data_IF_362403233487
#
_entry.id   IF_362403233487
#
_cell.length_a   1.000
_cell.length_b   1.000
_cell.length_c   1.000
_cell.angle_alpha   90.00
_cell.angle_beta   90.00
_cell.angle_gamma   90.00
#
_symmetry.space_group_name_H-M   'P 1'
#
loop_
_entity.id
_entity.type
_entity.pdbx_description
1 polymer ?
#
# COMPACT_ATOMS: atom_id res chain seq x y z
N UNK A 1 -21.99 4.90 10.69
CA UNK A 1 -23.10 5.33 9.44
C UNK A 1 -23.19 4.10 8.84
N UNK A 2 -22.47 3.77 8.09
CA UNK A 2 -23.15 2.84 7.03
C UNK A 2 -23.90 1.73 7.51
N UNK A 3 -22.78 1.39 9.03
CA UNK A 3 -23.11 0.09 9.87
C UNK A 3 -24.33 -0.02 10.73
N UNK A 4 -24.55 1.17 10.84
CA UNK A 4 -25.84 1.84 11.62
C UNK A 4 -26.54 1.72 9.85
N UNK A 5 -26.97 2.49 8.95
CA UNK A 5 -27.98 2.19 8.31
C UNK A 5 -28.13 0.86 7.83
N UNK A 6 -27.26 -0.25 7.44
CA UNK A 6 -27.48 -1.66 7.40
C UNK A 6 -28.51 -2.10 8.30
N UNK A 7 -28.07 -2.17 9.64
CA UNK A 7 -28.74 -2.35 10.46
C UNK A 7 -29.85 -1.77 10.84
N UNK A 8 -30.32 -0.55 10.37
CA UNK A 8 -31.51 -0.15 10.50
C UNK A 8 -32.71 -0.65 9.22
N UNK A 9 -31.94 -0.72 8.19
CA UNK A 9 -32.71 -1.14 6.66
C UNK A 9 -32.74 -2.67 6.51
N UNK A 10 -32.03 -3.38 7.24
CA UNK A 10 -31.64 -4.84 7.16
C UNK A 10 -31.73 -5.23 5.72
N UNK A 11 -32.68 -6.07 4.90
CA UNK A 11 -32.47 -6.77 3.54
C UNK A 11 -33.30 -5.51 2.50
N UNK A 12 -33.12 -4.10 2.99
CA UNK A 12 -33.67 -2.85 2.14
C UNK A 12 -32.54 -2.45 1.74
N UNK A 13 -31.13 -2.57 2.07
CA UNK A 13 -30.20 -2.17 2.08
C UNK A 13 -29.17 -2.44 1.45
N UNK A 14 -29.71 -2.46 0.00
CA UNK A 14 -29.37 -2.94 -0.87
C UNK A 14 -28.33 -1.88 -1.74
N UNK A 15 -27.26 -2.46 -2.52
CA UNK A 15 -26.50 -2.01 -3.24
C UNK A 15 -27.11 -0.40 -3.92
N UNK A 16 -28.40 -1.44 -4.59
CA UNK A 16 -29.04 0.20 -5.35
C UNK A 16 -29.40 1.60 -4.88
N UNK A 17 -30.22 0.95 -3.66
CA UNK A 17 -30.72 1.62 -2.72
C UNK A 17 -29.72 2.43 -2.37
N UNK A 18 -28.27 2.48 -2.04
CA UNK A 18 -27.08 3.13 -1.72
C UNK A 18 -26.74 3.73 -2.61
N UNK A 19 -26.77 3.60 -3.99
CA UNK A 19 -25.95 4.21 -5.30
C UNK A 19 -27.07 5.21 -5.50
N UNK A 20 -28.20 5.00 -5.46
CA UNK A 20 -29.24 6.02 -5.69
C UNK A 20 -29.26 7.27 -4.52
N UNK A 21 -28.79 6.41 -3.14
CA UNK A 21 -28.64 7.52 -2.12
C UNK A 21 -27.32 8.54 -2.38
N UNK A 22 -26.30 7.92 -2.75
CA UNK A 22 -25.06 8.78 -3.27
C UNK A 22 -25.22 9.56 -4.70
N UNK A 23 -26.22 9.14 -5.55
CA UNK A 23 -26.55 10.10 -6.83
C UNK A 23 -27.26 11.45 -6.18
N UNK A 24 -28.31 11.56 -5.68
CA UNK A 24 -28.71 11.93 -4.74
C UNK A 24 -27.82 13.16 -4.18
N UNK A 25 -26.54 12.68 -3.49
CA UNK A 25 -25.94 13.60 -2.49
C UNK A 25 -24.88 13.86 -3.17
N UNK A 26 -25.02 14.21 -4.86
CA UNK A 26 -23.61 14.89 -6.08
C UNK A 26 -22.69 13.89 -5.95
N UNK A 27 -22.05 12.73 -5.02
CA UNK A 27 -21.40 11.80 -5.28
C UNK A 27 -21.41 10.20 -6.19
N UNK A 28 -21.32 11.28 -7.50
CA UNK A 28 -21.73 10.65 -8.59
C UNK A 28 -20.41 9.36 -9.04
N UNK A 29 -19.23 9.94 -8.96
CA UNK A 29 -18.23 8.94 -8.30
C UNK A 29 -17.79 7.90 -8.00
N UNK A 30 -19.01 7.95 -6.57
CA UNK A 30 -19.08 6.62 -5.56
C UNK A 30 -20.47 5.57 -6.21
N UNK A 31 -21.34 5.98 -6.34
CA UNK A 31 -22.72 5.49 -7.42
C UNK A 31 -22.10 4.85 -8.11
N UNK A 32 -21.52 5.00 -9.67
CA UNK A 32 -20.56 4.23 -10.57
C UNK A 32 -20.40 3.61 -9.86
N UNK A 33 -18.81 3.22 -8.72
CA UNK A 33 -18.23 2.19 -8.57
C UNK A 33 -19.20 1.26 -7.79
N UNK A 34 -20.48 1.56 -7.85
CA UNK A 34 -21.20 0.33 -6.55
C UNK A 34 -21.65 -0.07 -7.73
N UNK A 35 -21.88 0.36 -9.03
CA UNK A 35 -22.63 -0.75 -10.22
C UNK A 35 -21.80 -1.32 -11.29
N UNK A 36 -20.42 -0.72 -11.22
CA UNK A 36 -19.29 -1.63 -11.99
C UNK A 36 -18.67 -2.96 -10.97
N UNK A 37 -18.99 -3.26 -10.51
CA UNK A 37 -18.68 -4.46 -9.22
C UNK A 37 -19.63 -5.62 -9.48
N UNK A 38 -20.48 -5.70 -10.68
CA UNK A 38 -21.61 -6.70 -10.97
C UNK A 38 -21.27 -7.07 -12.29
N UNK A 39 -19.95 -6.21 -13.22
CA UNK A 39 -20.31 -6.48 -14.45
C UNK A 39 -18.97 -7.42 -15.12
N UNK A 40 -18.84 -8.74 -14.47
CA UNK A 40 -17.18 -9.56 -15.26
C UNK A 40 -17.65 -10.07 -16.60
N UNK A 41 -17.68 -9.42 -17.26
CA UNK A 41 -17.35 -9.53 -18.98
C UNK A 41 -16.65 -8.82 -19.84
N UNK A 42 -15.59 -9.55 -20.45
CA UNK A 42 -14.63 -9.28 -21.71
C UNK A 42 -14.55 -8.38 -22.74
N UNK A 43 -13.30 -8.01 -22.53
CA UNK A 43 -12.27 -7.28 -23.81
C UNK A 43 -13.25 -5.99 -24.12
N UNK A 44 -12.46 -4.73 -24.06
CA UNK A 44 -12.47 -3.49 -25.57
C UNK A 44 -11.71 -2.44 -25.43
N UNK A 45 -10.65 -2.99 -26.34
CA UNK A 45 -9.82 -1.73 -26.16
C UNK A 45 -10.13 -0.11 -26.85
N UNK A 46 -10.36 0.90 -26.27
CA UNK A 46 -10.47 2.49 -26.72
C UNK A 46 -8.90 3.11 -25.65
N UNK A 47 -8.63 3.98 -27.07
CA UNK A 47 -7.17 4.59 -26.69
C UNK A 47 -7.05 5.69 -25.55
N UNK A 48 -5.97 5.47 -24.81
CA UNK A 48 -5.69 6.03 -23.47
C UNK A 48 -5.00 7.18 -24.32
N UNK A 49 -6.17 8.37 -23.55
CA UNK A 49 -5.63 10.01 -23.76
C UNK A 49 -4.68 9.75 -22.62
N UNK A 50 -3.48 10.25 -23.60
CA UNK A 50 -2.44 10.62 -23.01
C UNK A 50 -2.50 12.07 -22.29
N UNK A 51 -2.34 11.08 -20.82
CA UNK A 51 -2.53 12.61 -19.50
C UNK A 51 -1.04 12.83 -19.97
N UNK A 52 -0.69 14.41 -19.70
CA UNK A 52 0.83 15.21 -19.46
C UNK A 52 1.62 14.48 -18.35
N UNK A 53 2.60 13.62 -18.46
CA UNK A 53 3.76 13.91 -17.63
C UNK A 53 3.68 14.66 -16.53
N UNK A 54 3.15 14.18 -15.85
CA UNK A 54 3.05 14.96 -14.27
C UNK A 54 4.76 14.90 -14.16
N UNK A 55 4.97 16.32 -13.87
CA UNK A 55 5.99 16.48 -13.77
C UNK A 55 6.84 15.50 -12.30
N UNK A 56 8.29 15.20 -12.81
CA UNK A 56 9.42 14.72 -11.96
C UNK A 56 9.74 15.58 -10.29
N UNK A 57 9.81 15.29 -9.18
CA UNK A 57 9.71 15.56 -8.06
C UNK A 57 9.35 16.02 -7.16
N UNK A 58 8.71 15.53 -6.18
CA UNK A 58 8.51 15.61 -4.45
C UNK A 58 9.73 14.78 -4.15
N UNK A 59 10.50 15.00 -3.17
CA UNK A 59 10.96 14.64 -2.31
C UNK A 59 10.19 14.93 -0.99
N UNK A 60 9.82 13.56 -0.31
CA UNK A 60 8.96 13.60 0.80
C UNK A 60 10.40 14.18 1.98
N UNK A 61 9.99 14.77 2.42
CA UNK A 61 11.47 15.34 3.43
C UNK A 61 11.94 13.98 4.02
N UNK A 62 13.31 13.61 3.91
CA UNK A 62 13.27 12.30 4.74
C UNK A 62 13.32 12.74 6.33
N UNK A 63 12.27 11.89 7.07
CA UNK A 63 12.20 12.15 8.40
C UNK A 63 13.83 12.18 9.23
N UNK A 64 14.69 12.89 9.42
CA UNK A 64 15.87 13.20 10.10
C UNK A 64 16.32 12.24 11.17
N UNK A 65 15.09 11.82 11.58
CA UNK A 65 15.48 10.76 13.15
C UNK A 65 15.69 9.96 12.91
N UNK A 66 16.10 9.17 11.29
CA UNK A 66 16.48 7.56 11.00
C UNK A 66 17.66 7.67 10.05
N UNK A 67 19.02 7.37 10.53
CA UNK A 67 20.31 7.56 9.95
C UNK A 67 20.45 6.61 9.13
N UNK A 68 19.65 5.95 8.02
CA UNK A 68 19.92 4.68 6.67
C UNK A 68 19.81 6.23 5.82
N UNK A 69 20.28 5.45 4.32
CA UNK A 69 19.98 6.12 3.26
C UNK A 69 18.39 5.47 3.06
N UNK A 70 17.61 6.13 2.98
CA UNK A 70 15.82 5.91 2.19
C UNK A 70 15.92 6.60 1.10
N UNK A 71 15.08 5.74 0.20
CA UNK A 71 15.03 6.14 -1.33
C UNK A 71 13.11 5.56 -1.36
N UNK A 72 12.71 6.48 -2.15
CA UNK A 72 11.39 5.70 -2.18
C UNK A 72 11.70 6.38 -3.93
N UNK A 73 11.19 4.42 -4.67
CA UNK A 73 11.10 4.40 -5.95
C UNK A 73 9.87 4.62 -6.40
N UNK A 74 9.66 5.46 -7.50
CA UNK A 74 8.23 5.34 -7.76
C UNK A 74 8.80 4.80 -9.63
N UNK A 75 8.24 3.50 -10.00
CA UNK A 75 8.26 2.83 -10.93
C UNK A 75 6.88 1.94 -11.33
N UNK A 76 6.56 3.04 -12.52
CA UNK A 76 5.23 2.76 -13.30
C UNK A 76 3.89 2.71 -12.56
N UNK A 77 4.00 3.50 -11.34
CA UNK A 77 3.17 3.72 -10.13
C UNK A 77 3.02 2.59 -9.23
N UNK A 78 4.40 1.86 -8.97
CA UNK A 78 4.23 1.27 -7.77
C UNK A 78 5.24 2.44 -6.44
N UNK A 79 4.55 2.49 -5.61
CA UNK A 79 5.19 2.85 -4.17
C UNK A 79 6.52 2.21 -3.60
N UNK A 80 7.71 1.97 -4.24
CA UNK A 80 8.64 0.98 -3.64
C UNK A 80 9.26 2.21 -2.30
N UNK A 81 9.40 1.39 -0.98
CA UNK A 81 10.88 1.64 -0.92
C UNK A 81 11.54 0.98 -0.07
N UNK A 82 12.82 1.83 -0.47
CA UNK A 82 14.36 1.03 -0.27
C UNK A 82 14.59 1.41 0.42
N UNK A 83 15.64 0.86 1.84
CA UNK A 83 16.00 1.78 3.01
C UNK A 83 17.32 0.63 2.86
N UNK A 84 19.32 1.54 2.98
CA UNK A 84 20.20 1.10 2.98
C UNK A 84 20.45 0.85 1.62
N UNK A 85 21.74 -0.54 1.45
CA UNK A 85 21.70 -0.74 0.32
C UNK A 85 22.14 -2.49 0.53
N UNK A 86 21.29 -3.40 -0.68
CA UNK A 86 21.68 -4.71 -0.47
C UNK A 86 23.09 -4.68 -1.15
N UNK A 87 23.89 -5.61 -0.58
CA UNK A 87 25.28 -6.05 -1.01
C UNK A 87 24.96 -7.62 -1.49
N UNK A 88 26.20 -7.97 -2.65
CA UNK A 88 25.81 -9.57 -2.82
C UNK A 88 25.83 -10.35 -1.74
N UNK A 89 26.60 -10.24 -0.67
CA UNK A 89 26.90 -11.29 -0.04
C UNK A 89 25.44 -11.34 0.99
N UNK A 90 24.89 -10.78 1.12
CA UNK A 90 23.55 -10.74 1.63
C UNK A 90 22.16 -11.65 0.95
N UNK A 91 21.83 -12.10 2.37
CA UNK A 91 20.73 -13.07 2.23
C UNK A 91 19.42 -12.49 2.55
N UNK A 92 18.59 -12.81 2.19
CA UNK A 92 17.15 -12.72 2.85
C UNK A 92 16.69 -13.28 4.22
N UNK A 93 16.93 -12.11 5.06
CA UNK A 93 16.31 -12.96 6.43
C UNK A 93 14.79 -13.15 7.11
N UNK A 94 14.15 -12.23 6.61
CA UNK A 94 12.88 -12.12 6.33
C UNK A 94 12.30 -11.79 5.17
N UNK A 95 10.40 -12.37 4.91
CA UNK A 95 10.09 -11.55 4.06
C UNK A 95 8.57 -12.30 4.32
N UNK A 96 7.78 -10.54 4.10
CA UNK A 96 6.39 -11.03 4.80
C UNK A 96 5.91 -10.62 3.01
N UNK A 97 4.37 -10.63 3.15
CA UNK A 97 3.37 -10.05 2.35
C UNK A 97 1.93 -9.57 2.92
N UNK A 98 1.55 -8.74 2.63
CA UNK A 98 0.02 -8.16 3.20
C UNK A 98 -0.33 -7.99 1.82
N UNK A 99 -2.06 -8.67 1.78
CA UNK A 99 -2.72 -8.08 0.90
C UNK A 99 -4.32 -8.09 1.59
N UNK A 100 -4.65 -6.54 1.28
CA UNK A 100 -6.06 -6.59 1.97
C UNK A 100 -6.78 -5.80 0.74
N UNK A 101 -8.08 -6.39 0.47
CA UNK A 101 -8.84 -5.43 -0.28
C UNK A 101 -9.47 -4.42 0.06
N UNK A 102 -9.85 -3.75 -1.20
CA UNK A 102 -11.20 -3.04 -0.68
C UNK A 102 -11.66 -3.20 -0.38
N UNK A 103 -12.85 -2.88 0.62
CA UNK A 103 -14.30 -3.13 1.15
C UNK A 103 -15.02 -1.72 1.64
N UNK A 104 -16.32 -1.80 1.78
CA UNK A 104 -17.25 -0.82 2.02
C UNK A 104 -17.12 -0.06 3.36
N UNK A 105 -15.74 -0.56 4.17
CA UNK A 105 -15.15 0.25 5.20
C UNK A 105 -14.03 0.65 5.04
N UNK A 106 -13.58 0.66 3.69
CA UNK A 106 -12.11 1.21 3.42
C UNK A 106 -12.57 2.80 2.69
N UNK A 107 -13.95 2.48 1.97
CA UNK A 107 -14.65 3.78 1.62
C UNK A 107 -14.15 5.14 1.70
N UNK A 108 -14.04 4.79 3.10
CA UNK A 108 -13.90 6.30 4.17
C UNK A 108 -12.78 6.12 5.03
N UNK A 109 -11.95 5.14 4.47
CA UNK A 109 -10.53 5.40 5.92
C UNK A 109 -9.59 4.53 4.87
N UNK A 110 -8.63 4.99 4.91
CA UNK A 110 -7.06 4.28 4.83
C UNK A 110 -6.83 3.28 5.96
N UNK A 111 -6.32 2.24 4.91
CA UNK A 111 -5.88 0.91 6.09
C UNK A 111 -4.48 0.85 6.50
N UNK A 112 -4.16 0.31 7.51
CA UNK A 112 -2.41 0.54 7.47
C UNK A 112 -1.77 -0.72 7.84
N UNK A 113 -0.60 -0.93 7.96
CA UNK A 113 -0.13 -2.27 8.27
C UNK A 113 1.28 -1.86 8.82
N UNK A 114 1.62 -2.81 9.75
CA UNK A 114 3.06 -2.19 10.59
C UNK A 114 3.54 -3.57 10.34
N UNK A 115 5.04 -3.90 9.84
CA UNK A 115 5.94 -4.79 9.75
C UNK A 115 7.21 -4.17 10.64
N UNK A 116 7.38 -5.01 11.23
CA UNK A 116 8.04 -5.53 12.44
C UNK A 116 9.21 -6.35 12.10
N UNK A 117 10.41 -6.41 11.97
CA UNK A 117 11.30 -7.30 12.08
C UNK A 117 12.68 -6.83 13.06
N UNK A 118 12.75 -8.18 14.27
CA UNK A 118 13.66 -8.00 14.96
C UNK A 118 14.60 -8.91 14.82
N UNK A 119 16.17 -8.59 14.37
CA UNK A 119 17.17 -9.38 13.91
C UNK A 119 17.65 -11.04 15.02
N UNK A 120 18.13 -11.70 14.69
CA UNK A 120 18.05 -12.85 15.34
C UNK A 120 19.67 -13.08 15.63
N UNK A 121 20.48 -13.99 16.24
CA UNK A 121 21.35 -13.77 16.99
C UNK A 121 22.67 -14.06 15.92
N UNK A 122 23.54 -13.48 15.27
CA UNK A 122 24.61 -13.74 14.33
C UNK A 122 24.14 -12.51 13.07
N UNK A 123 23.32 -12.03 13.29
CA UNK A 123 22.84 -11.28 11.84
C UNK A 123 22.30 -9.76 12.31
N UNK A 124 23.14 -9.21 10.53
CA UNK A 124 22.86 -7.78 10.35
C UNK A 124 22.31 -7.45 9.26
N UNK A 125 21.32 -6.54 9.96
CA UNK A 125 20.72 -6.10 8.82
C UNK A 125 21.09 -4.78 7.70
N UNK A 126 21.03 -5.13 6.59
CA UNK A 126 21.78 -4.48 5.63
C UNK A 126 20.85 -3.84 4.75
N UNK A 127 19.96 -3.82 4.08
CA UNK A 127 18.71 -3.58 3.26
C UNK A 127 17.41 -3.70 3.62
N UNK A 128 16.64 -3.33 3.61
CA UNK A 128 14.74 -2.90 3.58
C UNK A 128 14.43 -2.90 2.40
N UNK A 129 13.00 -3.87 1.58
CA UNK A 129 12.94 -3.05 0.63
C UNK A 129 11.58 -3.87 0.93
N UNK A 130 10.33 -2.43 0.99
CA UNK A 130 9.04 -2.75 0.68
C UNK A 130 8.52 -2.38 -0.81
N UNK A 131 8.19 -3.56 -1.01
CA UNK A 131 7.54 -3.22 -2.30
C UNK A 131 5.70 -3.01 -2.49
N UNK A 132 5.50 -2.15 -3.49
CA UNK A 132 4.11 -1.75 -3.73
C UNK A 132 4.01 -2.74 -5.00
N UNK A 133 2.58 -3.95 -4.45
CA UNK A 133 2.90 -5.02 -6.17
C UNK A 133 1.71 -4.75 -7.05
N UNK A 134 1.16 -3.60 -6.83
CA UNK A 134 0.07 -3.07 -7.28
C UNK A 134 1.38 -2.40 -8.58
N UNK A 135 1.06 -1.86 -9.45
CA UNK A 135 1.53 -1.21 -10.70
C UNK A 135 -0.02 -0.32 -11.10
N UNK A 136 -0.59 0.10 -10.58
CA UNK A 136 -1.84 0.60 -11.28
C UNK A 136 -1.55 2.56 -10.23
N UNK A 137 -1.07 2.48 -9.61
CA UNK A 137 -1.24 4.16 -8.63
C UNK A 137 -2.05 3.52 -7.68
N UNK A 138 -2.98 2.20 -7.36
CA UNK A 138 -3.84 2.17 -6.67
C UNK A 138 -3.49 1.90 -4.99
N UNK A 139 -2.57 1.38 -5.05
CA UNK A 139 -2.14 0.65 -3.75
C UNK A 139 -1.78 1.94 -2.47
N UNK A 140 -0.65 2.03 -1.96
CA UNK A 140 -0.19 2.35 -0.97
C UNK A 140 0.86 3.60 -0.92
N UNK A 141 1.50 3.47 0.52
CA UNK A 141 2.83 4.37 0.18
C UNK A 141 3.59 3.60 1.48
N UNK A 142 4.89 3.07 1.56
CA UNK A 142 5.77 2.89 2.50
C UNK A 142 6.31 3.73 3.54
N UNK A 143 6.50 3.60 4.97
CA UNK A 143 7.41 4.55 5.49
C UNK A 143 8.04 3.81 6.75
N UNK A 144 9.35 4.24 7.00
CA UNK A 144 10.04 3.81 8.04
C UNK A 144 9.95 4.01 9.04
N UNK A 145 9.14 3.66 10.17
CA UNK A 145 9.11 4.10 11.54
C UNK A 145 10.08 3.76 12.12
N UNK A 146 10.59 2.88 12.43
CA UNK A 146 11.77 2.87 13.46
C UNK A 146 12.72 1.77 12.86
N UNK A 147 14.28 2.06 13.52
CA UNK A 147 15.38 0.92 13.08
C UNK A 147 15.40 0.84 12.06
N UNK A 148 16.32 0.25 11.15
CA UNK A 148 16.85 -0.07 10.03
C UNK A 148 17.95 -0.81 9.49
N UNK A 149 19.25 -0.64 8.29
CA UNK A 149 20.27 -1.13 8.61
C UNK A 149 21.11 -0.62 9.37
N UNK A 150 21.86 -1.86 9.63
CA UNK A 150 22.68 -1.47 10.88
C UNK A 150 22.55 -1.50 13.02
N UNK A 151 21.19 -1.84 12.74
CA UNK A 151 20.05 -1.57 13.68
C UNK A 151 19.59 -3.27 13.83
N UNK A 152 19.11 -3.16 15.27
CA UNK A 152 18.96 -4.54 15.58
C UNK A 152 17.43 -4.85 15.17
N UNK A 153 16.37 -3.81 14.82
CA UNK A 153 14.90 -3.90 14.73
C UNK A 153 14.70 -3.01 13.25
N UNK A 154 13.70 -3.45 12.67
CA UNK A 154 13.43 -2.46 11.52
C UNK A 154 11.48 -2.38 11.70
N UNK A 155 11.45 -1.01 11.73
CA UNK A 155 9.59 -1.37 11.93
C UNK A 155 8.87 -0.42 10.46
N UNK A 156 8.59 -0.97 9.42
CA UNK A 156 7.99 -0.12 8.46
C UNK A 156 6.15 -0.15 8.29
N UNK A 157 5.68 0.88 8.19
CA UNK A 157 4.39 1.45 7.76
C UNK A 157 3.88 0.98 6.09
N UNK A 158 3.06 0.24 6.02
CA UNK A 158 2.44 0.84 4.98
C UNK A 158 0.98 0.88 4.93
N UNK A 159 0.20 1.87 4.41
CA UNK A 159 -1.15 2.60 4.41
C UNK A 159 -1.34 2.90 3.11
N UNK A 160 -2.70 2.46 2.68
CA UNK A 160 -3.27 2.22 1.54
C UNK A 160 -4.01 3.41 1.40
N UNK A 161 -4.38 3.69 -0.45
CA UNK A 161 -4.99 5.25 -0.29
C UNK A 161 -6.16 4.78 0.23
N UNK A 162 -6.82 5.99 -0.06
CA UNK A 162 -8.22 6.21 0.28
C UNK A 162 -9.51 5.22 -0.32
N UNK A 163 -10.14 4.63 0.47
CA UNK A 163 -11.18 3.71 -0.30
C UNK A 163 -10.56 2.45 -1.16
N UNK A 164 -9.17 2.13 -0.98
CA UNK A 164 -8.53 1.01 -1.88
C UNK A 164 -8.24 0.36 -0.54
N UNK A 165 -7.71 -1.09 -1.26
CA UNK A 165 -6.79 -2.00 -0.39
C UNK A 165 -5.65 -1.75 -0.74
N UNK A 166 -4.74 -2.40 -0.31
CA UNK A 166 -3.49 -2.80 -0.60
C UNK A 166 -2.58 -3.95 -1.06
N UNK A 167 -1.31 -3.94 -1.55
CA UNK A 167 -0.74 -5.52 -1.39
C UNK A 167 0.80 -5.12 -1.09
N UNK A 168 1.23 -5.24 -0.51
CA UNK A 168 2.77 -4.92 -0.14
C UNK A 168 3.41 -6.46 0.18
N UNK A 169 4.96 -6.22 -0.26
CA UNK A 169 6.07 -7.50 0.42
C UNK A 169 6.96 -6.39 0.78
N UNK A 170 7.40 -6.87 1.94
CA UNK A 170 8.35 -6.28 3.39
C UNK A 170 9.51 -7.39 3.09
N UNK A 171 10.50 -7.13 2.68
CA UNK A 171 11.57 -8.16 2.44
C UNK A 171 12.98 -7.22 3.10
N UNK A 172 13.50 -8.21 3.95
CA UNK A 172 14.26 -7.67 5.11
C UNK A 172 15.89 -8.48 4.33
N UNK A 173 17.09 -7.90 3.85
CA UNK A 173 18.18 -8.37 3.89
C UNK A 173 19.25 -8.50 4.87
N UNK A 174 20.37 -9.48 4.95
CA UNK A 174 21.71 -8.92 6.01
C UNK A 174 22.30 -10.06 5.89
N UNK A 175 23.24 -10.16 6.70
CA UNK A 175 24.30 -11.09 6.74
C UNK A 175 24.38 -12.05 7.79
N UNK A 176 24.17 -13.19 7.92
CA UNK A 176 24.36 -14.21 8.94
C UNK A 176 25.67 -14.45 8.84
N UNK A 177 26.41 -14.27 10.18
CA UNK A 177 28.03 -14.05 10.62
C UNK A 177 27.60 -15.80 10.77
N UNK A 178 28.77 -16.32 9.96
CA UNK A 178 28.58 -18.37 9.99
C UNK A 178 29.23 -18.25 11.26
N UNK A 179 28.86 -19.44 11.92
CA UNK A 179 28.56 -20.03 13.51
C UNK A 179 30.04 -20.03 13.33
#
# INVERSE_FOLDING_TARGET
MLLSWKQREGSQATRRVLADALQKAERKDLAELLQKEGEDKGTSNQPVQAQPPIPVTQPVKPNPRHGGLQSYVNEQGRHNLVIGRKLPTDTLLCRENIRKQGNLATLLQRQTHDFTYLKKRKEAITAVLVRDNWDDNTGGHAELIQGGPGQNLVKVRVTSQLGRGMDFTFSVYGRKASP
#
